data_IF_617952910536
#
_entry.id   IF_617952910536
#
_cell.length_a   1.000
_cell.length_b   1.000
_cell.length_c   1.000
_cell.angle_alpha   90.00
_cell.angle_beta   90.00
_cell.angle_gamma   90.00
#
_symmetry.space_group_name_H-M   'P 1'
#
loop_
_entity.id
_entity.type
_entity.pdbx_description
1 polymer ?
#
# COMPACT_ATOMS: atom_id res chain seq x y z
N UNK A 1 -8.39 55.02 -50.57
CA UNK A 1 -7.49 55.81 -49.71
C UNK A 1 -8.17 55.51 -48.16
N UNK A 2 -6.85 56.05 -47.22
CA UNK A 2 -6.73 55.48 -45.95
C UNK A 2 -7.35 56.71 -45.35
N UNK A 3 -7.75 56.86 -43.69
CA UNK A 3 -7.88 57.43 -42.60
C UNK A 3 -8.90 57.34 -42.17
N UNK A 4 -9.60 56.95 -41.10
CA UNK A 4 -8.96 57.59 -39.16
C UNK A 4 -10.30 58.42 -38.91
N UNK A 5 -10.55 58.68 -38.03
CA UNK A 5 -10.61 58.03 -36.57
C UNK A 5 -10.96 58.64 -35.65
N UNK A 6 -11.97 58.52 -34.29
CA UNK A 6 -12.71 59.21 -33.57
C UNK A 6 -14.04 58.43 -32.20
N UNK A 7 -13.44 58.15 -31.42
CA UNK A 7 -14.78 58.02 -30.52
C UNK A 7 -14.91 59.45 -30.12
N UNK A 8 -16.52 59.50 -29.17
CA UNK A 8 -16.62 59.30 -27.53
C UNK A 8 -17.90 60.30 -27.22
N UNK A 9 -18.88 59.10 -26.15
CA UNK A 9 -19.60 59.27 -25.11
C UNK A 9 -21.23 59.88 -25.30
N UNK A 10 -21.83 59.30 -24.77
CA UNK A 10 -23.50 59.55 -24.19
C UNK A 10 -23.23 60.91 -22.84
N UNK A 11 -24.59 61.46 -22.43
CA UNK A 11 -24.99 61.08 -21.64
C UNK A 11 -26.61 61.09 -21.31
N UNK A 12 -27.06 60.67 -20.73
CA UNK A 12 -28.51 60.20 -19.62
C UNK A 12 -29.00 61.80 -19.70
N UNK A 13 -30.01 61.96 -19.36
CA UNK A 13 -31.76 61.77 -18.49
C UNK A 13 -32.61 62.72 -18.37
N UNK A 14 -34.08 62.23 -18.59
CA UNK A 14 -35.47 62.75 -18.01
C UNK A 14 -36.07 63.97 -18.42
N UNK A 15 -37.49 64.44 -18.50
CA UNK A 15 -38.39 63.97 -16.91
C UNK A 15 -39.69 63.55 -17.20
N UNK A 16 -40.47 62.68 -16.18
CA UNK A 16 -41.67 62.80 -15.58
C UNK A 16 -42.51 63.67 -15.67
N UNK A 17 -43.69 62.87 -15.14
CA UNK A 17 -45.10 62.85 -14.37
C UNK A 17 -46.65 63.37 -15.13
N UNK A 18 -47.61 63.03 -14.97
CA UNK A 18 -48.62 62.91 -13.47
C UNK A 18 -49.69 62.28 -13.61
N UNK A 19 -49.98 61.45 -12.46
CA UNK A 19 -51.25 62.03 -11.69
C UNK A 19 -52.78 60.62 -12.15
N UNK A 20 -53.13 59.78 -11.40
CA UNK A 20 -54.33 59.50 -10.00
C UNK A 20 -55.51 59.34 -11.10
N UNK A 21 -56.50 58.93 -10.17
CA UNK A 21 -56.60 58.16 -8.87
C UNK A 21 -57.47 57.15 -8.84
N UNK A 22 -57.89 56.54 -7.69
CA UNK A 22 -59.12 55.76 -7.12
C UNK A 22 -59.90 54.65 -7.61
N UNK A 23 -60.88 53.95 -7.11
CA UNK A 23 -60.10 53.26 -5.58
C UNK A 23 -61.74 52.53 -4.86
N UNK A 24 -61.71 51.04 -4.52
CA UNK A 24 -62.36 51.04 -3.29
C UNK A 24 -62.04 49.03 -3.16
N UNK A 25 -60.94 49.27 -1.99
CA UNK A 25 -61.13 48.81 -0.82
C UNK A 25 -62.31 47.50 -0.60
N UNK A 26 -61.99 46.26 0.13
CA UNK A 26 -62.22 45.58 0.95
C UNK A 26 -61.60 45.17 1.92
N UNK A 27 -61.57 45.24 3.40
CA UNK A 27 -60.69 45.40 4.47
C UNK A 27 -60.56 43.74 4.91
N UNK A 28 -59.40 43.47 5.37
CA UNK A 28 -58.88 42.63 6.61
C UNK A 28 -59.83 41.54 7.21
N UNK A 29 -59.08 40.46 7.21
CA UNK A 29 -58.77 39.84 7.88
C UNK A 29 -57.54 38.71 8.25
N UNK A 30 -57.00 39.66 9.03
CA UNK A 30 -55.85 39.36 10.04
C UNK A 30 -55.99 38.16 10.92
N UNK A 31 -55.18 36.95 10.06
CA UNK A 31 -53.83 36.67 10.65
C UNK A 31 -52.84 36.57 10.02
N UNK A 32 -52.20 37.07 11.09
CA UNK A 32 -50.75 36.37 11.17
C UNK A 32 -50.15 35.38 10.97
N UNK A 33 -50.28 34.63 9.96
CA UNK A 33 -49.64 33.39 9.79
C UNK A 33 -48.38 33.98 9.38
N UNK A 34 -47.47 34.37 10.54
CA UNK A 34 -45.82 34.15 10.24
C UNK A 34 -45.65 33.10 9.17
N UNK A 35 -45.07 34.38 8.27
CA UNK A 35 -43.99 33.71 7.25
C UNK A 35 -43.14 33.07 7.74
N UNK A 36 -42.93 31.62 7.93
CA UNK A 36 -41.50 31.22 8.59
C UNK A 36 -41.29 31.34 6.96
N UNK A 37 -40.03 32.38 7.03
CA UNK A 37 -39.27 31.83 6.38
C UNK A 37 -38.71 30.65 6.76
N UNK A 38 -38.96 29.36 5.86
CA UNK A 38 -37.62 28.42 6.43
C UNK A 38 -36.92 28.86 5.84
N UNK A 39 -36.12 29.22 6.59
CA UNK A 39 -34.13 29.26 6.64
C UNK A 39 -33.44 28.20 5.62
N UNK A 40 -33.70 28.29 4.05
CA UNK A 40 -33.29 27.09 3.11
C UNK A 40 -31.63 27.18 4.03
N UNK A 41 -31.65 25.60 4.64
CA UNK A 41 -30.58 25.40 5.26
C UNK A 41 -29.28 25.21 4.48
N UNK A 42 -28.48 26.14 5.32
CA UNK A 42 -27.36 26.63 4.51
C UNK A 42 -26.60 25.63 3.54
N UNK A 43 -26.39 26.10 2.26
CA UNK A 43 -26.01 25.69 1.39
C UNK A 43 -24.85 24.16 0.96
N UNK A 44 -24.16 24.34 2.29
CA UNK A 44 -23.51 23.32 3.20
C UNK A 44 -24.04 21.79 3.56
N UNK A 45 -25.75 22.18 3.44
CA UNK A 45 -26.45 20.91 3.29
C UNK A 45 -27.16 20.21 2.74
N UNK A 46 -27.34 21.11 1.28
CA UNK A 46 -28.14 21.05 -0.29
C UNK A 46 -27.09 20.49 -0.72
N UNK A 47 -26.07 18.94 -0.58
CA UNK A 47 -25.30 18.29 -1.55
C UNK A 47 -26.20 17.82 -2.69
N UNK A 48 -25.89 18.29 -3.75
CA UNK A 48 -26.59 18.02 -5.15
C UNK A 48 -25.35 16.55 -5.59
N UNK A 49 -26.11 15.38 -5.71
CA UNK A 49 -25.36 14.17 -6.26
C UNK A 49 -24.31 14.72 -7.36
N UNK A 50 -23.16 14.58 -7.06
CA UNK A 50 -21.77 15.02 -8.38
C UNK A 50 -22.07 13.64 -9.04
N UNK A 51 -22.22 14.25 -10.65
CA UNK A 51 -22.10 13.58 -11.65
C UNK A 51 -21.17 12.56 -11.86
N UNK A 52 -19.99 13.04 -11.53
CA UNK A 52 -18.57 12.35 -11.54
C UNK A 52 -17.73 12.08 -9.89
N UNK A 53 -16.73 11.06 -9.63
CA UNK A 53 -16.15 11.05 -9.00
C UNK A 53 -14.55 12.05 -8.99
N UNK A 54 -14.49 12.84 -8.21
CA UNK A 54 -13.35 13.26 -7.80
C UNK A 54 -12.19 12.79 -6.86
N UNK A 55 -11.07 13.72 -6.57
CA UNK A 55 -10.25 13.41 -5.86
C UNK A 55 -10.55 14.22 -3.99
N UNK A 56 -10.48 13.51 -3.24
CA UNK A 56 -11.17 13.70 -2.11
C UNK A 56 -12.43 13.39 -1.73
N UNK A 57 -13.07 13.20 -2.37
CA UNK A 57 -14.47 12.68 -2.37
C UNK A 57 -14.61 11.56 -1.53
N UNK A 58 -16.04 11.42 -0.57
CA UNK A 58 -16.01 10.27 -0.07
C UNK A 58 -17.31 9.73 -0.24
N UNK A 59 -17.14 8.24 -0.56
CA UNK A 59 -17.79 7.49 -1.60
C UNK A 59 -18.09 6.22 -0.46
N UNK A 60 -19.19 5.28 -1.30
CA UNK A 60 -19.45 3.76 -0.65
C UNK A 60 -18.90 3.24 -1.60
N UNK A 61 -18.17 1.47 -1.03
CA UNK A 61 -17.29 0.69 -2.01
C UNK A 61 -17.75 -0.52 -1.16
N UNK A 62 -18.88 -1.37 -1.67
CA UNK A 62 -18.73 -2.88 -1.59
C UNK A 62 -17.64 -3.90 -2.07
N UNK A 63 -17.18 -4.43 -0.62
CA UNK A 63 -16.04 -5.22 -0.90
C UNK A 63 -16.10 -6.46 -0.83
N UNK A 64 -16.13 -7.59 -1.40
CA UNK A 64 -16.42 -9.03 -1.58
C UNK A 64 -17.59 -9.02 -0.45
N UNK A 65 -17.58 -10.03 0.38
CA UNK A 65 -19.03 -10.38 1.46
C UNK A 65 -19.18 -9.10 2.69
N UNK A 66 -18.37 -8.06 2.66
CA UNK A 66 -18.62 -7.06 3.43
C UNK A 66 -19.80 -6.28 2.97
N UNK A 67 -20.69 -5.27 4.19
CA UNK A 67 -21.18 -4.32 3.67
C UNK A 67 -20.76 -3.33 2.86
N UNK A 68 -21.34 -2.17 2.08
CA UNK A 68 -21.08 -0.85 2.04
C UNK A 68 -20.10 -0.12 2.82
N UNK A 69 -18.75 -0.13 2.73
CA UNK A 69 -18.12 0.66 3.76
C UNK A 69 -17.39 2.47 3.09
N UNK A 70 -17.68 2.99 4.29
CA UNK A 70 -17.12 4.43 3.55
C UNK A 70 -15.56 4.61 3.33
N UNK A 71 -15.26 5.08 2.45
CA UNK A 71 -14.02 5.44 1.97
C UNK A 71 -13.96 6.90 1.17
N UNK A 72 -12.23 7.30 0.86
CA UNK A 72 -11.98 8.48 0.16
C UNK A 72 -11.56 8.02 -1.27
N UNK A 73 -11.55 8.78 -2.20
CA UNK A 73 -10.89 8.64 -3.66
C UNK A 73 -9.56 9.38 -3.59
N UNK A 74 -8.83 8.51 -3.27
CA UNK A 74 -7.10 9.03 -4.09
C UNK A 74 -6.69 9.34 -4.41
N UNK A 75 -6.91 8.59 -6.07
CA UNK A 75 -7.23 9.45 -7.38
C UNK A 75 -8.12 8.66 -8.27
N UNK A 76 -8.08 9.35 -9.42
CA UNK A 76 -9.15 8.63 -10.07
C UNK A 76 -8.48 9.13 -11.67
N UNK A 77 -8.48 7.71 -12.51
CA UNK A 77 -8.06 7.59 -13.97
C UNK A 77 -9.54 7.57 -14.72
N UNK A 78 -9.08 8.56 -15.03
CA UNK A 78 -11.04 8.68 -16.36
C UNK A 78 -11.06 7.52 -17.15
N UNK A 79 -10.02 7.88 -17.75
CA UNK A 79 -9.28 6.82 -18.76
C UNK A 79 -10.06 5.35 -18.60
N UNK A 80 -9.22 4.81 -17.91
CA UNK A 80 -9.50 3.48 -17.22
C UNK A 80 -10.80 3.07 -16.38
N UNK A 81 -11.92 3.81 -16.25
CA UNK A 81 -12.97 4.21 -15.41
C UNK A 81 -12.71 3.35 -14.14
N UNK A 82 -11.42 3.75 -13.54
CA UNK A 82 -10.99 3.47 -12.42
C UNK A 82 -10.59 4.31 -11.29
N UNK A 83 -10.56 4.24 -9.96
CA UNK A 83 -10.25 5.02 -8.81
C UNK A 83 -9.47 4.37 -7.87
N UNK A 84 -8.44 4.82 -7.20
CA UNK A 84 -7.93 4.03 -5.84
C UNK A 84 -8.39 5.05 -4.68
N UNK A 85 -8.58 4.29 -4.24
CA UNK A 85 -9.96 4.80 -3.10
C UNK A 85 -9.61 3.92 -1.69
N UNK A 86 -9.44 4.80 -0.75
CA UNK A 86 -9.14 4.06 1.32
C UNK A 86 -10.45 4.07 2.16
N UNK A 87 -10.30 2.97 2.39
CA UNK A 87 -11.31 2.93 3.54
C UNK A 87 -11.21 3.77 4.33
N UNK A 88 -12.16 4.38 5.07
CA UNK A 88 -12.33 5.34 6.53
C UNK A 88 -12.11 4.37 7.67
N UNK A 89 -11.67 4.27 8.60
CA UNK A 89 -11.29 3.30 9.74
C UNK A 89 -11.08 4.08 10.65
N UNK A 90 -11.54 3.69 11.78
CA UNK A 90 -10.79 3.72 13.51
C UNK A 90 -9.22 4.33 13.52
N UNK A 91 -8.58 3.78 13.02
CA UNK A 91 -7.03 3.25 12.99
C UNK A 91 -6.61 3.04 11.33
N UNK A 92 -7.00 4.35 9.81
CA UNK A 92 -6.37 3.90 9.35
C UNK A 92 -4.93 4.88 8.79
N UNK A 93 -4.28 4.23 8.10
CA UNK A 93 -3.20 4.72 7.61
C UNK A 93 -3.09 5.69 6.56
N UNK A 94 -3.23 7.29 6.84
CA UNK A 94 -3.75 8.69 5.88
C UNK A 94 -2.73 8.23 4.83
N UNK A 95 -1.58 7.95 4.84
CA UNK A 95 -0.07 7.73 3.98
C UNK A 95 -0.42 6.48 2.94
N UNK A 96 -1.51 5.42 3.66
CA UNK A 96 -1.64 4.18 2.84
C UNK A 96 -1.70 4.09 1.46
N UNK A 97 -1.42 2.84 1.03
CA UNK A 97 -1.80 2.80 -0.27
C UNK A 97 -3.26 2.11 -0.73
N UNK A 98 -4.11 3.25 -1.33
CA UNK A 98 -5.69 2.71 -1.95
C UNK A 98 -5.87 1.89 -2.50
N UNK A 99 -7.07 1.02 -2.58
CA UNK A 99 -7.27 -0.03 -3.29
C UNK A 99 -7.71 0.50 -4.78
N UNK A 100 -7.54 -0.25 -6.34
CA UNK A 100 -8.18 0.11 -6.57
C UNK A 100 -9.46 -0.52 -7.77
N UNK A 101 -10.70 0.05 -7.76
CA UNK A 101 -12.05 -0.16 -7.63
C UNK A 101 -12.59 0.47 -9.00
N UNK A 102 -13.34 -0.50 -9.97
CA UNK A 102 -14.02 0.08 -10.65
C UNK A 102 -15.15 1.40 -10.33
N UNK A 103 -15.17 2.22 -11.13
CA UNK A 103 -15.89 3.46 -10.75
C UNK A 103 -17.32 3.20 -10.32
N UNK A 104 -17.83 2.04 -11.17
CA UNK A 104 -19.08 1.86 -11.44
C UNK A 104 -19.38 1.00 -9.77
N UNK A 105 -18.62 0.18 -8.86
CA UNK A 105 -18.30 0.12 -7.76
C UNK A 105 -18.98 0.62 -6.89
N UNK A 106 -18.69 2.08 -7.48
CA UNK A 106 -18.41 3.30 -5.97
C UNK A 106 -20.03 3.98 -5.94
N UNK A 107 -20.76 3.98 -4.59
CA UNK A 107 -21.63 5.14 -4.82
C UNK A 107 -21.25 6.56 -3.98
N UNK A 108 -21.85 7.68 -4.21
CA UNK A 108 -21.50 8.77 -3.47
C UNK A 108 -21.90 8.74 -2.04
N UNK A 109 -20.95 9.27 -0.85
CA UNK A 109 -21.13 8.96 0.67
C UNK A 109 -23.18 9.48 0.61
N UNK A 110 -23.27 10.66 0.13
CA UNK A 110 -24.77 11.46 0.73
C UNK A 110 -25.50 10.84 -0.65
N UNK A 111 -25.26 9.23 -1.42
CA UNK A 111 -26.40 8.65 -2.03
C UNK A 111 -27.72 8.61 -1.76
N UNK A 112 -28.53 8.65 -1.95
CA UNK A 112 -30.21 8.09 -1.40
C UNK A 112 -30.54 6.75 -0.61
N UNK A 113 -29.72 5.75 -0.79
CA UNK A 113 -29.14 4.44 -0.03
C UNK A 113 -28.71 4.76 1.39
N UNK A 114 -28.05 6.31 1.39
CA UNK A 114 -27.13 5.90 2.41
C UNK A 114 -27.50 5.44 3.63
N UNK A 115 -28.96 5.70 4.28
CA UNK A 115 -29.39 5.25 5.88
C UNK A 115 -29.40 3.91 5.91
N UNK A 116 -29.77 3.47 5.05
CA UNK A 116 -29.86 2.00 4.04
C UNK A 116 -28.78 1.07 4.26
N UNK A 117 -27.48 2.14 3.34
CA UNK A 117 -25.77 1.36 3.66
C UNK A 117 -25.30 1.04 5.08
N UNK A 118 -25.83 2.35 6.11
CA UNK A 118 -25.49 2.69 7.51
C UNK A 118 -25.96 1.37 8.27
N UNK A 119 -27.37 1.43 8.11
CA UNK A 119 -28.08 0.31 9.04
C UNK A 119 -27.47 -1.09 8.59
N UNK A 120 -27.31 -1.79 7.12
CA UNK A 120 -26.49 -2.77 6.78
C UNK A 120 -25.33 -2.82 7.84
N UNK A 121 -24.58 -1.88 7.77
CA UNK A 121 -23.36 -2.08 7.77
C UNK A 121 -23.22 -1.94 9.44
N UNK A 122 -24.40 -1.92 10.22
CA UNK A 122 -24.71 -1.84 11.52
C UNK A 122 -24.80 -2.98 12.67
N UNK A 123 -25.59 -3.77 11.44
CA UNK A 123 -26.11 -5.06 11.95
C UNK A 123 -24.78 -5.90 12.19
N UNK A 124 -24.02 -5.71 12.17
CA UNK A 124 -22.17 -6.61 12.06
C UNK A 124 -21.29 -5.40 12.81
N UNK A 125 -21.25 -4.44 12.31
CA UNK A 125 -20.48 -3.83 12.59
C UNK A 125 -20.54 -2.83 13.24
N UNK A 126 -21.76 -2.35 14.25
CA UNK A 126 -22.12 -0.70 14.82
C UNK A 126 -21.26 0.06 14.69
N UNK A 127 -19.74 -0.54 16.08
CA UNK A 127 -19.06 0.29 16.40
C UNK A 127 -18.52 0.89 15.72
N UNK A 128 -17.39 0.17 15.10
CA UNK A 128 -16.64 0.68 13.76
C UNK A 128 -16.82 1.26 12.33
N UNK A 129 -18.41 0.81 12.47
CA UNK A 129 -18.95 2.06 10.93
C UNK A 129 -19.18 3.28 11.89
N UNK A 130 -19.33 3.33 13.26
CA UNK A 130 -19.91 4.72 14.63
C UNK A 130 -18.76 5.55 14.47
N UNK A 131 -17.59 4.60 14.17
CA UNK A 131 -16.32 5.29 14.46
C UNK A 131 -16.13 6.24 12.82
N UNK A 132 -16.24 5.24 11.55
CA UNK A 132 -16.02 6.32 10.43
C UNK A 132 -17.03 7.39 10.86
N UNK A 133 -18.40 6.82 11.06
CA UNK A 133 -19.46 8.36 11.09
C UNK A 133 -18.94 9.58 12.06
N UNK A 134 -18.70 9.07 12.97
CA UNK A 134 -17.85 10.44 13.80
C UNK A 134 -16.64 10.94 13.10
N UNK A 135 -15.59 10.71 12.16
CA UNK A 135 -14.92 11.15 11.84
C UNK A 135 -15.10 11.67 11.03
N UNK A 136 -16.17 11.42 9.47
CA UNK A 136 -16.42 12.20 8.92
C UNK A 136 -17.33 13.48 9.11
N UNK A 137 -18.35 13.30 10.03
CA UNK A 137 -19.12 14.54 10.89
C UNK A 137 -18.10 15.66 11.12
N UNK A 138 -17.53 15.24 12.34
CA UNK A 138 -16.64 16.06 12.59
C UNK A 138 -15.64 16.93 11.97
N UNK A 139 -15.21 16.05 10.32
CA UNK A 139 -14.29 16.74 9.41
C UNK A 139 -15.49 17.38 8.79
N UNK A 140 -16.70 17.07 8.44
CA UNK A 140 -17.73 18.00 7.93
C UNK A 140 -18.50 19.28 8.75
N UNK A 141 -18.48 19.24 10.15
CA UNK A 141 -18.32 20.22 11.23
C UNK A 141 -16.95 21.28 10.69
N UNK A 142 -16.16 20.48 10.80
CA UNK A 142 -14.75 21.27 11.13
C UNK A 142 -14.64 22.81 9.52
N UNK A 143 -14.83 21.49 8.17
CA UNK A 143 -15.11 22.73 7.05
C UNK A 143 -16.21 24.11 6.68
N UNK A 144 -17.07 22.85 7.25
CA UNK A 144 -18.41 23.87 7.22
C UNK A 144 -18.36 25.18 8.04
N UNK A 145 -17.76 25.09 9.43
CA UNK A 145 -17.80 26.39 10.07
C UNK A 145 -16.11 27.22 9.82
N UNK A 146 -15.38 26.53 8.48
CA UNK A 146 -14.66 27.15 8.49
C UNK A 146 -13.16 27.39 9.35
N UNK A 147 -13.14 26.01 10.55
CA UNK A 147 -11.97 25.74 11.19
C UNK A 147 -10.54 24.86 10.41
N UNK A 148 -11.34 24.74 9.58
CA UNK A 148 -10.47 23.60 8.59
C UNK A 148 -10.69 23.47 7.50
N UNK A 149 -9.88 23.70 6.19
CA UNK A 149 -9.73 24.10 4.87
C UNK A 149 -9.24 22.49 4.04
N UNK A 150 -9.04 21.55 4.72
CA UNK A 150 -8.02 20.84 3.90
C UNK A 150 -9.15 19.42 3.43
N UNK A 151 -8.36 18.68 2.53
CA UNK A 151 -8.93 17.13 2.84
C UNK A 151 -9.09 16.34 3.89
N UNK A 152 -10.08 15.10 3.94
CA UNK A 152 -10.50 14.41 4.85
C UNK A 152 -9.16 13.60 5.46
N UNK A 153 -7.99 13.60 4.64
CA UNK A 153 -6.79 12.85 4.69
C UNK A 153 -5.97 13.44 5.51
N UNK A 154 -5.77 15.11 5.17
CA UNK A 154 -5.31 15.91 5.83
C UNK A 154 -5.63 16.14 7.05
N UNK A 155 -6.97 16.12 7.39
CA UNK A 155 -7.89 16.41 8.51
C UNK A 155 -7.56 15.32 9.60
N UNK A 156 -7.35 13.96 8.86
CA UNK A 156 -7.39 12.61 9.89
C UNK A 156 -5.86 12.64 10.26
N UNK A 157 -4.62 13.51 9.68
CA UNK A 157 -3.28 13.26 9.96
C UNK A 157 -3.00 14.64 11.29
N UNK A 158 -3.73 15.78 10.77
CA UNK A 158 -4.02 16.92 11.81
C UNK A 158 -4.78 16.45 13.03
N UNK A 159 -3.72 17.76 14.09
CA UNK A 159 -4.40 17.49 15.86
C UNK A 159 -5.38 17.90 15.41
N UNK A 160 -6.60 18.71 14.92
CA UNK A 160 -7.77 18.90 15.21
C UNK A 160 -8.59 17.59 15.28
N UNK A 161 -8.40 16.38 14.11
CA UNK A 161 -8.68 14.77 14.80
C UNK A 161 -8.63 14.02 15.81
N UNK A 162 -7.48 14.85 16.73
CA UNK A 162 -6.99 14.45 17.66
C UNK A 162 -8.24 13.71 18.83
N UNK A 163 -9.11 15.02 19.38
CA UNK A 163 -10.12 14.32 20.11
C UNK A 163 -10.79 13.36 19.95
N UNK A 164 -11.47 13.10 18.17
CA UNK A 164 -12.09 12.05 17.85
C UNK A 164 -10.97 10.49 17.79
N UNK A 165 -9.75 10.57 17.31
CA UNK A 165 -9.17 9.66 17.11
C UNK A 165 -8.63 9.15 18.42
N UNK A 166 -8.85 9.99 19.81
CA UNK A 166 -8.43 9.46 20.81
C UNK A 166 -9.39 8.76 21.61
N UNK A 167 -10.69 9.34 21.56
CA UNK A 167 -11.74 8.58 21.97
C UNK A 167 -12.45 7.35 21.18
N UNK A 168 -11.92 7.33 20.13
CA UNK A 168 -11.95 5.87 18.96
C UNK A 168 -10.90 4.85 19.91
N UNK A 169 -9.35 5.56 20.14
CA UNK A 169 -8.42 4.54 20.47
C UNK A 169 -8.75 3.79 21.78
N UNK A 170 -9.53 4.66 22.77
CA UNK A 170 -10.18 4.23 24.45
C UNK A 170 -11.22 3.22 24.01
N UNK A 171 -11.96 3.15 23.05
CA UNK A 171 -13.02 2.00 22.93
C UNK A 171 -12.66 0.54 22.20
N UNK A 172 -11.31 0.83 21.45
CA UNK A 172 -10.25 -0.50 20.92
C UNK A 172 -10.09 -1.14 21.77
N UNK A 173 -9.91 -1.48 23.00
CA UNK A 173 -10.18 -2.75 23.61
C UNK A 173 -11.20 -3.57 23.85
N UNK A 174 -12.37 -3.26 23.11
CA UNK A 174 -13.40 -3.86 23.31
C UNK A 174 -13.89 -5.17 21.64
N UNK A 175 -13.36 -4.34 20.57
CA UNK A 175 -13.59 -5.14 19.61
C UNK A 175 -12.17 -4.56 18.57
N UNK A 176 -12.66 -5.82 17.11
CA UNK A 176 -11.52 -5.48 16.72
C UNK A 176 -12.29 -6.07 15.29
N UNK A 177 -12.05 -4.75 14.55
CA UNK A 177 -12.84 -5.04 13.00
C UNK A 177 -11.94 -5.98 12.07
N UNK A 178 -12.21 -6.11 11.12
CA UNK A 178 -11.56 -7.16 9.20
C UNK A 178 -10.56 -5.91 9.03
N UNK A 179 -9.79 -5.82 8.76
CA UNK A 179 -8.53 -4.66 7.68
C UNK A 179 -8.92 -5.24 6.17
N UNK A 180 -9.61 -4.45 5.80
CA UNK A 180 -10.34 -4.57 4.56
C UNK A 180 -9.03 -4.17 3.20
N UNK A 181 -7.88 -3.86 3.45
CA UNK A 181 -6.97 -3.27 3.15
C UNK A 181 -5.75 -4.02 1.59
N UNK A 182 -6.17 -5.58 1.36
CA UNK A 182 -6.16 -6.17 0.62
C UNK A 182 -6.80 -7.10 -0.53
N UNK A 183 -6.66 -6.71 -1.77
CA UNK A 183 -7.49 -7.30 -2.80
C UNK A 183 -6.72 -8.79 -3.52
N UNK A 184 -7.43 -9.42 -4.26
CA UNK A 184 -8.77 -9.73 -4.34
C UNK A 184 -8.65 -11.27 -4.64
N UNK A 185 -9.68 -12.01 -5.61
CA UNK A 185 -10.88 -12.72 -4.99
C UNK A 185 -10.46 -14.27 -5.60
N UNK A 186 -11.81 -14.90 -4.63
CA UNK A 186 -12.74 -16.21 -5.09
C UNK A 186 -13.90 -16.79 -4.57
N UNK A 187 -14.69 -16.78 -4.98
CA UNK A 187 -16.37 -17.57 -4.19
C UNK A 187 -16.39 -18.63 -4.89
N UNK A 188 -17.44 -19.66 -5.05
CA UNK A 188 -18.74 -20.28 -3.43
C UNK A 188 -17.91 -21.47 -3.29
N UNK A 189 -19.12 -22.01 -2.50
CA UNK A 189 -20.16 -22.47 -2.34
C UNK A 189 -19.91 -23.51 -0.85
N UNK A 190 -20.38 -23.59 -0.31
CA UNK A 190 -22.08 -23.70 0.35
C UNK A 190 -21.91 -24.54 1.80
N UNK A 191 -23.53 -23.91 2.74
CA UNK A 191 -23.65 -24.34 3.45
C UNK A 191 -23.08 -25.21 4.78
N UNK A 192 -23.45 -24.41 5.91
CA UNK A 192 -23.67 -25.05 7.34
C UNK A 192 -23.33 -26.00 8.06
N UNK A 193 -22.71 -25.56 9.24
CA UNK A 193 -23.00 -26.02 10.78
C UNK A 193 -22.17 -25.34 11.57
N UNK A 194 -22.88 -25.21 13.00
CA UNK A 194 -21.88 -25.00 14.40
C UNK A 194 -21.02 -25.68 14.74
N UNK A 195 -19.63 -25.03 15.11
CA UNK A 195 -19.17 -25.94 15.97
C UNK A 195 -17.84 -26.08 16.14
N UNK A 196 -16.67 -25.39 15.72
CA UNK A 196 -15.06 -25.51 16.00
C UNK A 196 -14.51 -24.54 16.37
N UNK A 197 -14.19 -24.09 17.66
CA UNK A 197 -12.28 -23.27 17.76
C UNK A 197 -12.28 -23.15 16.13
N UNK A 198 -11.84 -21.67 15.98
CA UNK A 198 -11.13 -21.10 14.66
C UNK A 198 -9.92 -21.20 15.30
N UNK A 199 -8.85 -22.11 14.68
CA UNK A 199 -7.62 -21.86 15.01
C UNK A 199 -7.28 -20.35 14.98
N UNK A 200 -6.08 -19.59 15.40
CA UNK A 200 -5.24 -18.70 15.21
C UNK A 200 -4.89 -19.50 13.66
N UNK A 201 -5.01 -18.69 12.23
CA UNK A 201 -4.86 -19.11 11.54
C UNK A 201 -3.36 -19.41 11.31
N UNK A 202 -2.80 -20.97 11.24
CA UNK A 202 -1.92 -20.90 11.23
C UNK A 202 -1.07 -20.47 9.50
N UNK A 203 -0.32 -19.40 9.58
CA UNK A 203 0.34 -18.93 8.59
C UNK A 203 0.57 -20.57 7.72
N UNK A 204 -0.14 -20.47 6.44
CA UNK A 204 0.25 -21.64 5.61
C UNK A 204 1.62 -21.48 5.39
N UNK A 205 3.01 -21.94 5.73
CA UNK A 205 4.53 -22.44 5.53
C UNK A 205 4.52 -22.03 3.70
N UNK A 206 5.34 -20.53 4.03
CA UNK A 206 5.26 -20.20 2.81
C UNK A 206 6.06 -21.00 1.81
N UNK A 207 5.18 -20.58 0.27
CA UNK A 207 5.09 -21.87 -0.93
C UNK A 207 6.22 -21.32 -1.69
N UNK A 208 6.29 -19.93 -1.91
CA UNK A 208 7.49 -19.17 -2.67
C UNK A 208 9.27 -19.49 -2.57
N UNK A 209 8.84 -19.20 -0.80
CA UNK A 209 10.70 -19.99 -0.64
C UNK A 209 10.76 -21.58 -0.66
N UNK A 210 9.88 -22.32 -0.25
CA UNK A 210 10.22 -23.42 -0.11
C UNK A 210 10.05 -24.21 -2.05
N UNK A 211 9.50 -23.37 -2.75
CA UNK A 211 9.66 -23.62 -3.98
C UNK A 211 11.08 -23.17 -4.70
N UNK A 212 11.54 -21.66 -4.33
CA UNK A 212 12.70 -21.69 -4.40
C UNK A 212 13.98 -22.43 -4.23
N UNK A 213 13.94 -22.76 -3.03
CA UNK A 213 14.54 -23.84 -2.29
C UNK A 213 14.88 -25.32 -2.66
N UNK A 214 13.61 -25.79 -3.27
CA UNK A 214 13.77 -26.90 -4.36
C UNK A 214 14.13 -26.23 -6.17
N UNK A 215 14.02 -25.37 -6.22
CA UNK A 215 14.99 -25.66 -7.40
C UNK A 215 16.41 -25.07 -7.28
N UNK A 216 16.76 -24.25 -6.53
CA UNK A 216 18.21 -23.96 -6.02
C UNK A 216 18.98 -25.13 -5.61
N UNK A 217 18.03 -26.48 -5.39
CA UNK A 217 18.50 -27.96 -5.26
C UNK A 217 19.41 -28.35 -6.61
N UNK A 218 18.60 -27.82 -7.64
CA UNK A 218 19.42 -28.09 -8.47
C UNK A 218 21.36 -27.51 -8.71
N UNK A 219 21.18 -26.13 -8.25
CA UNK A 219 22.25 -25.15 -8.35
C UNK A 219 23.35 -26.28 -7.28
N UNK A 220 22.74 -27.07 -6.18
CA UNK A 220 23.61 -27.48 -5.05
C UNK A 220 24.02 -28.71 -5.53
N UNK A 221 23.25 -29.35 -6.43
CA UNK A 221 23.40 -30.67 -6.88
C UNK A 221 24.71 -30.71 -7.84
N UNK A 222 25.08 -29.38 -8.39
CA UNK A 222 25.51 -29.43 -9.85
C UNK A 222 27.05 -28.60 -9.18
N UNK A 223 26.81 -28.15 -7.93
CA UNK A 223 28.30 -27.44 -7.53
C UNK A 223 29.08 -28.44 -6.50
N UNK A 224 28.54 -29.19 -5.80
CA UNK A 224 28.71 -30.15 -4.82
C UNK A 224 28.87 -31.66 -4.80
N UNK A 225 27.45 -32.22 -5.88
CA UNK A 225 27.56 -33.54 -6.43
C UNK A 225 28.22 -33.68 -8.18
N UNK A 226 27.82 -32.72 -8.67
CA UNK A 226 28.36 -32.91 -10.32
C UNK A 226 30.50 -32.29 -10.19
N UNK A 227 30.08 -31.29 -9.24
CA UNK A 227 31.65 -31.00 -8.93
C UNK A 227 31.68 -29.86 -10.41
N UNK A 228 31.11 -28.98 -10.65
CA UNK A 228 31.15 -28.90 -12.28
C UNK A 228 31.05 -27.30 -12.32
N UNK A 229 31.11 -26.68 -10.75
CA UNK A 229 32.04 -25.52 -11.03
C UNK A 229 33.53 -25.51 -10.43
N UNK A 230 34.03 -26.65 -10.16
CA UNK A 230 35.35 -27.12 -9.53
C UNK A 230 36.56 -26.58 -10.37
N UNK A 231 36.27 -26.74 -11.86
CA UNK A 231 37.42 -26.75 -12.77
C UNK A 231 37.21 -24.50 -12.74
N UNK A 232 36.24 -24.25 -12.58
CA UNK A 232 36.40 -22.87 -12.96
C UNK A 232 36.61 -21.94 -11.45
N UNK A 233 36.14 -22.64 -10.19
CA UNK A 233 37.17 -22.45 -9.19
C UNK A 233 38.34 -22.73 -9.16
N UNK A 234 38.84 -23.67 -9.53
CA UNK A 234 40.67 -23.79 -9.41
C UNK A 234 41.05 -22.95 -10.47
N UNK A 235 40.50 -22.42 -11.51
CA UNK A 235 41.07 -21.60 -12.29
C UNK A 235 41.19 -20.27 -11.56
N UNK A 236 40.67 -19.57 -11.07
CA UNK A 236 40.09 -18.67 -10.30
C UNK A 236 41.35 -18.91 -9.19
N UNK A 237 41.54 -19.77 -8.36
CA UNK A 237 42.07 -19.67 -7.53
C UNK A 237 43.60 -19.94 -7.78
N UNK A 238 44.10 -19.88 -8.91
CA UNK A 238 45.38 -20.13 -9.66
C UNK A 238 45.61 -18.67 -10.39
N UNK A 239 45.01 -17.81 -10.40
CA UNK A 239 45.14 -16.30 -10.98
C UNK A 239 45.00 -16.82 -12.56
N UNK A 240 44.47 -17.86 -13.03
CA UNK A 240 44.64 -18.27 -14.44
C UNK A 240 42.74 -17.57 -15.03
N UNK A 241 42.11 -17.18 -14.10
CA UNK A 241 40.71 -16.57 -14.55
C UNK A 241 40.53 -15.60 -13.75
N UNK A 242 39.98 -14.39 -14.61
CA UNK A 242 39.50 -13.03 -13.57
C UNK A 242 38.59 -13.25 -13.10
N UNK A 243 38.50 -12.45 -11.45
CA UNK A 243 37.10 -13.17 -10.52
C UNK A 243 36.84 -11.49 -10.12
N UNK A 244 35.75 -10.55 -10.35
CA UNK A 244 35.73 -9.58 -10.04
C UNK A 244 34.91 -9.67 -8.59
N UNK A 245 34.80 -10.71 -7.96
CA UNK A 245 34.66 -10.91 -6.48
C UNK A 245 35.76 -10.88 -6.05
N UNK A 246 36.48 -12.03 -6.54
CA UNK A 246 38.47 -11.85 -5.78
C UNK A 246 38.71 -10.43 -6.09
N UNK A 247 39.02 -9.75 -6.63
CA UNK A 247 39.50 -8.26 -6.85
C UNK A 247 38.92 -7.23 -6.11
N UNK A 248 37.59 -7.66 -5.79
CA UNK A 248 37.03 -6.59 -4.82
C UNK A 248 37.14 -6.98 -3.62
N UNK A 249 37.64 -8.54 -2.83
CA UNK A 249 37.95 -8.73 -1.85
C UNK A 249 39.35 -8.41 -1.77
N UNK A 250 40.43 -8.37 -2.74
CA UNK A 250 41.74 -8.29 -2.27
C UNK A 250 41.40 -6.31 -2.35
N UNK A 251 40.82 -5.70 -2.66
CA UNK A 251 40.68 -4.06 -3.09
C UNK A 251 39.86 -3.25 -1.51
N UNK A 252 39.14 -4.34 -0.96
CA UNK A 252 38.19 -3.85 0.03
C UNK A 252 39.03 -4.35 1.65
N UNK A 253 38.89 -3.37 2.39
CA UNK A 253 39.11 -3.62 3.94
C UNK A 253 38.25 -4.22 4.53
N UNK A 254 36.69 -3.69 3.85
CA UNK A 254 35.82 -3.99 4.55
C UNK A 254 35.06 -5.12 4.12
N UNK A 255 34.22 -5.86 4.94
CA UNK A 255 33.36 -6.86 4.92
C UNK A 255 32.19 -6.30 4.05
N UNK A 256 32.29 -6.71 2.50
CA UNK A 256 30.96 -6.85 1.91
C UNK A 256 29.43 -7.84 2.72
N UNK A 257 29.18 -6.48 3.51
CA UNK A 257 28.01 -6.66 4.40
C UNK A 257 26.73 -7.84 3.72
N UNK A 258 26.79 -8.91 4.29
CA UNK A 258 25.71 -9.93 3.72
C UNK A 258 24.85 -9.68 2.93
N UNK A 259 25.18 -9.88 1.49
CA UNK A 259 23.88 -9.77 0.67
C UNK A 259 23.15 -11.24 0.90
N UNK A 260 21.79 -11.34 1.30
CA UNK A 260 21.23 -12.38 1.60
C UNK A 260 21.33 -13.31 0.46
N UNK A 261 21.80 -14.47 1.38
CA UNK A 261 22.74 -15.73 0.08
C UNK A 261 21.23 -15.93 -1.11
N UNK A 262 22.29 -15.97 -2.02
CA UNK A 262 21.12 -16.61 -3.12
C UNK A 262 20.44 -17.86 -2.87
N UNK A 263 21.15 -18.67 -1.64
CA UNK A 263 20.78 -20.09 -0.94
C UNK A 263 19.67 -19.27 0.10
N UNK A 264 18.81 -19.18 0.56
CA UNK A 264 18.22 -18.86 1.52
C UNK A 264 17.56 -19.98 2.83
N UNK A 265 17.89 -21.18 2.16
CA UNK A 265 18.23 -22.32 2.78
C UNK A 265 19.21 -22.89 3.95
N UNK A 266 19.74 -22.61 5.02
CA UNK A 266 20.39 -22.89 5.44
C UNK A 266 21.08 -24.32 5.30
N UNK A 267 20.38 -25.15 5.51
CA UNK A 267 21.33 -26.84 5.06
C UNK A 267 21.50 -26.64 3.53
N UNK A 268 21.35 -26.21 2.46
CA UNK A 268 21.62 -25.87 1.09
C UNK A 268 23.10 -25.06 0.74
N UNK A 269 22.87 -24.27 2.17
CA UNK A 269 24.23 -23.23 2.37
C UNK A 269 25.43 -23.58 3.08
N UNK A 270 24.94 -24.49 3.85
CA UNK A 270 26.07 -25.49 4.66
C UNK A 270 26.92 -26.36 3.71
N UNK A 271 25.88 -27.19 3.01
CA UNK A 271 26.08 -28.16 1.84
C UNK A 271 27.75 -27.91 1.07
N UNK A 272 26.90 -26.54 0.09
CA UNK A 272 27.95 -26.12 -0.54
C UNK A 272 28.95 -25.34 0.32
N UNK A 273 29.03 -24.62 1.63
CA UNK A 273 30.32 -23.65 2.03
C UNK A 273 31.24 -25.14 2.72
N UNK A 274 30.53 -26.07 3.47
CA UNK A 274 31.65 -27.59 3.35
C UNK A 274 32.23 -28.17 2.04
N UNK A 275 31.55 -28.14 0.86
CA UNK A 275 32.29 -28.51 -0.30
C UNK A 275 33.29 -27.17 -0.37
N UNK A 276 33.50 -26.39 -0.73
CA UNK A 276 34.32 -25.02 -1.13
C UNK A 276 35.46 -25.07 -0.05
N UNK A 277 35.12 -25.27 1.54
CA UNK A 277 35.98 -25.76 2.31
C UNK A 277 36.85 -26.88 1.93
N UNK A 278 36.49 -27.90 1.08
CA UNK A 278 36.93 -28.73 0.71
C UNK A 278 38.29 -28.54 -0.17
N UNK A 279 37.45 -27.70 -1.21
CA UNK A 279 38.30 -27.29 -2.57
C UNK A 279 39.55 -26.23 -1.93
N UNK A 280 39.29 -25.32 -0.88
CA UNK A 280 40.58 -24.57 -0.79
C UNK A 280 41.47 -25.98 0.39
N UNK A 281 40.47 -26.66 0.85
CA UNK A 281 42.07 -27.76 1.46
C UNK A 281 43.10 -28.21 0.79
N UNK A 282 42.30 -28.75 -0.79
CA UNK A 282 43.29 -29.51 -1.47
C UNK A 282 44.20 -28.48 -2.14
N UNK A 283 44.42 -27.17 -1.55
CA UNK A 283 45.06 -25.84 -2.11
C UNK A 283 45.42 -25.09 -1.01
N UNK A 284 46.26 -25.92 0.61
CA UNK A 284 47.09 -25.49 1.58
C UNK A 284 48.18 -25.70 1.29
N UNK A 285 48.36 -24.74 0.13
CA UNK A 285 50.16 -23.94 -0.06
C UNK A 285 49.47 -22.22 -0.90
N UNK A 286 48.54 -22.29 -1.39
CA UNK A 286 48.21 -20.81 -2.05
C UNK A 286 47.72 -20.20 -1.25
N UNK A 287 46.99 -20.33 -0.72
CA UNK A 287 45.50 -19.10 -0.35
C UNK A 287 46.57 -17.94 0.65
N UNK A 288 46.20 -16.58 -0.03
CA UNK A 288 47.20 -15.33 0.91
C UNK A 288 46.81 -16.11 2.19
N UNK A 289 47.92 -16.00 3.08
CA UNK A 289 48.26 -16.65 4.56
C UNK A 289 48.13 -15.16 4.97
N UNK A 290 46.38 -15.21 5.53
CA UNK A 290 46.16 -14.05 6.72
C UNK A 290 45.10 -14.63 7.47
N UNK A 291 45.84 -15.43 8.29
CA UNK A 291 44.58 -16.00 9.32
C UNK A 291 43.34 -16.65 9.13
N UNK A 292 42.94 -16.84 10.05
CA UNK A 292 41.41 -18.04 10.01
C UNK A 292 40.52 -17.34 9.45
N UNK A 293 40.32 -15.64 10.08
CA UNK A 293 39.15 -15.08 9.77
C UNK A 293 38.98 -14.77 8.19
N UNK A 294 40.16 -14.66 7.68
CA UNK A 294 39.99 -14.92 6.39
C UNK A 294 39.89 -15.50 5.28
N UNK A 295 39.93 -16.97 5.87
CA UNK A 295 39.51 -17.63 4.74
C UNK A 295 38.10 -18.47 4.50
N UNK A 296 37.31 -17.73 6.01
CA UNK A 296 35.58 -18.29 6.13
C UNK A 296 35.15 -17.56 5.34
N UNK A 297 35.80 -16.01 5.44
CA UNK A 297 35.58 -14.47 4.53
C UNK A 297 36.19 -14.83 3.10
N UNK A 298 36.58 -15.25 2.85
CA UNK A 298 37.41 -15.55 1.19
C UNK A 298 35.90 -16.74 0.37
N UNK A 299 35.71 -17.55 1.04
CA UNK A 299 34.82 -18.63 1.18
C UNK A 299 33.05 -17.63 0.61
N UNK A 300 33.02 -17.20 1.34
CA UNK A 300 31.74 -16.54 1.45
C UNK A 300 31.50 -15.36 0.13
N UNK A 301 32.82 -14.69 0.36
CA UNK A 301 32.51 -13.05 0.07
C UNK A 301 33.20 -13.36 -1.66
N UNK A 302 33.93 -14.53 -2.33
CA UNK A 302 34.35 -14.96 -3.34
C UNK A 302 33.97 -16.56 -4.12
N UNK A 303 34.66 -17.53 -3.35
CA UNK A 303 34.08 -18.31 -3.93
C UNK A 303 32.30 -19.18 -3.72
N UNK A 304 31.97 -18.81 -2.88
CA UNK A 304 30.53 -18.84 -2.56
C UNK A 304 29.71 -18.47 -3.70
N UNK A 305 29.76 -16.66 -3.86
CA UNK A 305 29.14 -16.50 -5.47
C UNK A 305 29.50 -17.12 -6.54
N UNK A 306 31.12 -16.88 -6.98
CA UNK A 306 31.73 -17.62 -8.10
C UNK A 306 30.78 -19.10 -8.45
N UNK A 307 30.79 -19.99 -7.49
CA UNK A 307 30.27 -21.45 -7.46
C UNK A 307 28.84 -21.02 -7.74
N UNK A 308 27.91 -19.98 -7.59
CA UNK A 308 26.80 -20.02 -7.72
C UNK A 308 26.21 -19.56 -8.87
N UNK A 309 27.48 -18.45 -9.75
CA UNK A 309 26.94 -18.13 -10.95
C UNK A 309 27.67 -19.33 -11.89
N UNK A 310 28.14 -19.54 -11.43
CA UNK A 310 28.64 -21.11 -12.76
C UNK A 310 28.10 -21.77 -12.79
N UNK A 311 27.47 -22.14 -11.63
CA UNK A 311 25.77 -23.16 -11.93
C UNK A 311 25.19 -22.43 -12.38
N UNK A 312 24.33 -21.26 -12.23
CA UNK A 312 22.75 -20.91 -12.68
C UNK A 312 23.44 -20.92 -14.08
N UNK A 313 24.59 -20.54 -14.12
CA UNK A 313 24.97 -20.26 -16.06
C UNK A 313 24.87 -22.06 -16.98
N UNK A 314 25.70 -22.88 -16.29
CA UNK A 314 24.98 -24.14 -16.75
C UNK A 314 23.53 -24.92 -16.46
N UNK A 315 23.40 -24.84 -15.23
CA UNK A 315 21.58 -25.21 -15.10
C UNK A 315 20.60 -24.46 -15.78
N UNK A 316 20.64 -23.43 -16.29
CA UNK A 316 19.74 -22.32 -16.79
C UNK A 316 20.74 -22.13 -18.51
N UNK A 317 21.39 -22.43 -18.66
CA UNK A 317 21.90 -22.66 -20.51
C UNK A 317 22.16 -21.48 -20.68
N UNK A 318 22.71 -20.20 -19.47
CA UNK A 318 22.55 -18.86 -19.81
C UNK A 318 24.14 -18.90 -20.10
N UNK A 319 24.36 -17.46 -20.21
CA UNK A 319 26.05 -16.69 -20.64
C UNK A 319 26.51 -16.17 -19.25
N UNK A 320 27.40 -16.41 -18.88
CA UNK A 320 28.11 -15.87 -17.82
C UNK A 320 27.89 -14.75 -16.94
N UNK A 321 27.80 -13.64 -17.66
CA UNK A 321 27.56 -12.46 -17.60
C UNK A 321 26.14 -12.05 -17.66
N UNK A 322 25.04 -12.72 -17.73
CA UNK A 322 23.64 -12.87 -17.92
C UNK A 322 23.06 -13.47 -16.12
N UNK A 323 24.14 -14.80 -15.83
CA UNK A 323 24.16 -15.28 -14.61
C UNK A 323 24.28 -14.67 -13.60
N UNK A 324 25.37 -13.67 -13.96
CA UNK A 324 25.88 -12.68 -12.39
C UNK A 324 24.99 -11.93 -12.37
N UNK A 325 24.25 -10.91 -13.76
CA UNK A 325 23.31 -10.22 -13.46
C UNK A 325 21.99 -10.87 -12.25
N UNK A 326 21.66 -12.22 -12.76
CA UNK A 326 20.92 -12.65 -12.30
C UNK A 326 21.00 -13.22 -10.61
N UNK A 327 22.21 -13.43 -10.41
CA UNK A 327 22.97 -13.70 -8.93
C UNK A 327 22.87 -11.95 -8.45
N UNK A 328 23.43 -10.92 -8.88
CA UNK A 328 23.19 -10.00 -7.94
C UNK A 328 21.71 -9.38 -7.89
N UNK A 329 21.16 -9.67 -8.41
CA UNK A 329 19.62 -9.10 -8.36
C UNK A 329 18.92 -9.74 -7.23
N UNK A 330 19.26 -10.88 -6.77
CA UNK A 330 18.59 -12.02 -6.13
C UNK A 330 17.04 -12.59 -6.68
N UNK A 331 17.07 -13.32 -5.52
CA UNK A 331 15.19 -13.86 -5.89
C UNK A 331 14.44 -12.48 -5.85
N UNK A 332 13.26 -12.76 -6.32
CA UNK A 332 12.15 -11.90 -6.43
C UNK A 332 11.40 -12.42 -5.02
N UNK A 333 11.38 -11.12 -4.13
CA UNK A 333 10.67 -11.39 -3.17
C UNK A 333 8.65 -11.50 -3.46
N UNK A 334 8.45 -12.21 -2.97
CA UNK A 334 6.90 -12.26 -2.80
C UNK A 334 6.24 -11.11 -2.23
N UNK A 335 4.67 -10.53 -2.36
CA UNK A 335 4.28 -9.68 -1.64
C UNK A 335 4.08 -10.09 -0.11
N UNK A 336 4.02 -11.46 0.08
CA UNK A 336 3.82 -11.90 1.31
C UNK A 336 5.11 -12.18 2.36
N UNK A 337 6.64 -12.58 1.57
CA UNK A 337 7.39 -12.59 2.41
C UNK A 337 7.64 -10.94 2.56
N UNK A 338 7.73 -10.31 1.75
CA UNK A 338 7.70 -8.61 2.11
C UNK A 338 6.59 -8.55 3.53
N UNK A 339 5.41 -8.90 3.25
CA UNK A 339 4.30 -8.51 4.50
C UNK A 339 5.22 -9.67 6.46
N UNK A 340 5.27 -10.56 5.98
CA UNK A 340 5.92 -11.15 6.97
C UNK A 340 7.06 -10.55 7.84
N UNK A 341 8.28 -10.25 6.86
CA UNK A 341 9.52 -9.32 7.49
C UNK A 341 9.00 -7.93 8.14
N UNK A 342 8.06 -7.37 7.10
CA UNK A 342 7.26 -5.87 7.33
C UNK A 342 6.42 -6.12 9.13
N UNK A 343 6.12 -7.24 9.21
CA UNK A 343 5.27 -7.92 10.72
C UNK A 343 6.29 -7.73 11.54
N UNK A 344 7.18 -8.73 11.69
CA UNK A 344 8.37 -9.15 12.22
C UNK A 344 8.90 -8.13 13.22
N UNK A 345 9.49 -7.20 11.93
CA UNK A 345 10.17 -5.54 12.09
C UNK A 345 9.21 -5.03 13.11
N UNK A 346 8.17 -5.16 12.84
CA UNK A 346 6.92 -4.28 13.61
C UNK A 346 6.78 -4.67 15.13
N UNK A 347 6.80 -6.21 15.11
CA UNK A 347 7.14 -7.04 17.02
C UNK A 347 8.24 -6.49 17.30
N UNK A 348 9.40 -6.58 16.51
CA UNK A 348 10.37 -6.46 17.39
C UNK A 348 10.68 -4.89 17.78
N UNK A 349 9.96 -4.26 17.14
CA UNK A 349 9.81 -2.42 17.73
C UNK A 349 8.92 -2.12 19.04
N UNK A 350 7.82 -3.25 18.97
CA UNK A 350 7.01 -3.32 19.87
C UNK A 350 7.17 -3.83 20.72
N UNK A 351 8.43 -4.82 20.92
CA UNK A 351 9.17 -5.53 22.50
C UNK A 351 9.88 -4.60 22.60
N UNK A 352 10.27 -3.70 21.84
CA UNK A 352 12.04 -2.56 22.47
C UNK A 352 10.74 -1.65 23.19
N UNK A 353 9.70 -1.10 22.64
CA UNK A 353 8.78 0.15 23.90
C UNK A 353 8.16 -0.70 24.77
N UNK A 354 8.23 -1.95 25.54
CA UNK A 354 7.43 -2.30 26.57
C UNK A 354 8.84 -2.59 27.42
#
# INVERSE_FOLDING_TARGET
>A
MLCSAGERDKPEEDPVSSEESTGFKSTHSLLEEEEEEEEEPPRILLYHEPRSFEVGMLVWLKYQKYPFWPAVVKSVRRRDKKASVLFIEGNMNPKGRGITVSLRRLKHFDCKEKHALLDRAKEDFAQAIGWCVSLITDYRVRLGCGSFAGSFLEYYAADISYPVRKSIQQDVLGTRFPQLGKGDPEEPVGDSQLGQWRPCRKVLPDRSRAARDRANQKLVEYIVKAKGAESHLRAILHSRKPSRWLKTFLSSSQCVTCMETYLEDEAQLDEVVEYLQGVCRDMDGQVPERGSGDRIRFILDVLLPEAIICAISAVEAVDYKTAEQKYIRGPTLSYREKEIFDNELLEERNRRRR
#
